data_IF_165913004334
#
_entry.id   IF_165913004334
#
_cell.length_a   1.000
_cell.length_b   1.000
_cell.length_c   1.000
_cell.angle_alpha   90.00
_cell.angle_beta   90.00
_cell.angle_gamma   90.00
#
_symmetry.space_group_name_H-M   'P 1'
#
loop_
_entity.id
_entity.type
_entity.pdbx_description
1 polymer ?
#
# COMPACT_ATOMS: atom_id res chain seq x y z
N UNK A 1 13.69 10.26 -15.18
CA UNK A 1 11.88 9.87 -14.81
C UNK A 1 12.29 10.85 -13.12
N UNK A 2 11.79 11.79 -12.79
CA UNK A 2 11.44 12.38 -11.59
C UNK A 2 10.30 11.57 -11.01
N UNK A 3 10.62 10.53 -9.69
CA UNK A 3 9.12 10.00 -9.26
C UNK A 3 8.31 11.24 -8.27
N UNK A 4 7.19 11.25 -8.29
CA UNK A 4 6.55 12.12 -7.54
C UNK A 4 6.64 12.21 -6.24
N UNK A 5 7.27 10.57 -6.02
CA UNK A 5 7.26 10.75 -4.35
C UNK A 5 9.08 10.58 -4.77
N UNK A 6 9.47 10.89 -3.01
CA UNK A 6 10.87 10.12 -2.59
C UNK A 6 10.95 8.80 -2.23
N UNK A 7 12.10 8.24 -1.97
CA UNK A 7 12.67 6.93 -1.45
C UNK A 7 12.38 7.39 -0.04
N UNK A 8 11.70 6.19 0.50
CA UNK A 8 11.68 5.70 1.80
C UNK A 8 12.38 4.80 2.32
N UNK A 9 13.02 5.25 3.73
CA UNK A 9 13.92 3.94 4.31
C UNK A 9 12.91 3.24 4.70
N UNK A 10 13.53 2.14 5.16
CA UNK A 10 13.53 0.17 5.51
C UNK A 10 11.96 0.97 6.44
N UNK A 11 12.05 1.70 7.78
CA UNK A 11 11.40 2.25 8.30
C UNK A 11 10.56 3.31 8.45
N UNK A 12 10.14 3.55 7.15
CA UNK A 12 9.35 4.64 6.81
C UNK A 12 8.46 4.26 6.36
N UNK A 13 8.95 3.00 5.01
CA UNK A 13 8.27 2.03 4.36
C UNK A 13 7.74 0.99 5.37
N UNK A 14 7.85 0.59 6.38
CA UNK A 14 6.82 -0.38 7.35
C UNK A 14 5.92 0.74 7.58
N UNK A 15 6.52 2.28 8.25
CA UNK A 15 4.91 3.02 8.33
C UNK A 15 3.80 3.07 7.48
N UNK A 16 4.45 3.31 6.14
CA UNK A 16 3.33 3.24 5.20
C UNK A 16 2.70 2.05 4.59
N UNK A 17 3.28 0.68 4.88
CA UNK A 17 2.50 -0.19 4.82
C UNK A 17 1.73 -0.85 6.07
N UNK A 18 1.97 -0.31 7.22
CA UNK A 18 0.86 -0.16 8.79
C UNK A 18 -0.06 0.98 8.27
N UNK A 19 0.15 1.92 7.51
CA UNK A 19 -0.90 2.64 7.12
C UNK A 19 -1.99 2.25 5.83
N UNK A 20 -1.42 1.30 4.92
CA UNK A 20 -2.41 1.00 4.18
C UNK A 20 -3.01 -0.11 5.02
N UNK A 21 -2.52 -0.84 5.70
CA UNK A 21 -3.73 -2.11 6.53
C UNK A 21 -4.21 -1.45 7.67
N UNK A 22 -4.14 -0.27 8.01
CA UNK A 22 -5.27 0.49 8.95
C UNK A 22 -6.11 0.96 8.20
N UNK A 23 -6.17 1.47 7.11
CA UNK A 23 -7.07 2.57 6.44
C UNK A 23 -7.42 2.16 4.68
N UNK A 24 -6.70 0.98 4.48
CA UNK A 24 -7.36 0.61 3.16
C UNK A 24 -8.25 -0.78 3.23
N UNK A 25 -9.46 -0.74 2.66
CA UNK A 25 -10.18 -2.13 2.99
C UNK A 25 -10.61 -2.92 1.91
N UNK A 26 -9.63 -4.26 1.67
CA UNK A 26 -9.58 -4.75 0.86
C UNK A 26 -10.35 -4.88 -0.52
N UNK A 27 -10.54 -5.02 -1.71
CA UNK A 27 -11.05 -5.06 -3.17
C UNK A 27 -11.98 -3.37 -3.47
N UNK A 28 -11.48 -2.60 -2.33
CA UNK A 28 -11.98 -1.41 -2.59
C UNK A 28 -11.05 -0.78 -3.72
N UNK A 29 -11.16 0.27 -4.48
CA UNK A 29 -10.15 1.03 -5.80
C UNK A 29 -9.17 1.39 -5.03
N UNK A 30 -7.60 1.28 -5.58
CA UNK A 30 -6.49 1.58 -5.08
C UNK A 30 -6.49 2.97 -5.20
N UNK A 31 -6.29 3.99 -4.82
CA UNK A 31 -6.02 5.73 -4.46
C UNK A 31 -4.83 5.43 -5.79
N UNK A 32 -4.42 6.11 -6.93
CA UNK A 32 -2.76 5.79 -7.65
C UNK A 32 -2.29 7.32 -7.20
N UNK A 33 -2.70 8.31 -5.80
CA UNK A 33 -2.03 9.16 -5.60
C UNK A 33 -1.51 9.15 -4.40
N UNK A 34 -1.28 7.62 -3.67
CA UNK A 34 -1.01 6.82 -2.74
C UNK A 34 0.55 6.35 -3.21
N UNK A 35 1.48 6.70 -2.48
CA UNK A 35 3.00 6.05 -2.41
C UNK A 35 3.05 4.67 -2.45
N UNK A 36 3.80 4.36 -4.04
CA UNK A 36 3.66 2.77 -4.34
C UNK A 36 3.70 1.83 -3.49
N UNK A 37 4.56 1.91 -2.05
CA UNK A 37 5.06 1.15 -1.04
C UNK A 37 3.09 1.12 -0.58
N UNK A 38 2.52 1.92 -0.47
CA UNK A 38 1.07 1.79 0.27
C UNK A 38 0.27 0.90 -1.20
N UNK A 39 0.27 0.98 -1.64
CA UNK A 39 -0.34 0.84 -2.96
C UNK A 39 0.15 -0.91 -3.41
N UNK A 40 1.54 -1.07 -3.31
CA UNK A 40 1.72 -2.43 -2.96
C UNK A 40 1.06 -3.39 -1.64
N UNK A 41 1.28 -2.16 -1.09
CA UNK A 41 0.59 -3.02 0.26
C UNK A 41 -1.35 -3.46 0.25
N UNK A 42 -1.71 -2.91 0.11
CA UNK A 42 -3.11 -2.67 -0.78
C UNK A 42 -3.18 -3.52 -2.03
N UNK A 43 -2.12 -4.45 -2.72
CA UNK A 43 -2.23 -5.69 -3.62
C UNK A 43 -2.51 -6.66 -2.79
N UNK A 44 -1.20 -6.92 -1.79
CA UNK A 44 -1.59 -7.88 -0.62
C UNK A 44 -2.42 -8.22 0.05
N UNK A 45 -3.01 -6.68 0.64
CA UNK A 45 -4.26 -7.06 1.27
C UNK A 45 -5.38 -7.61 0.54
N UNK A 46 -5.03 -7.41 -0.84
CA UNK A 46 -5.98 -8.28 -1.67
C UNK A 46 -6.03 -9.65 -2.04
N UNK A 47 -4.88 -10.12 -2.04
CA UNK A 47 -4.33 -11.12 -2.52
C UNK A 47 -5.15 -11.63 -1.24
N UNK A 48 -4.74 -11.55 0.28
CA UNK A 48 -4.50 -12.37 1.28
C UNK A 48 -6.37 -12.67 1.16
N UNK A 49 -7.27 -11.57 1.15
CA UNK A 49 -8.36 -11.12 1.24
C UNK A 49 -9.19 -12.43 0.54
N UNK A 50 -8.73 -12.60 -0.99
CA UNK A 50 -9.42 -13.43 -1.80
C UNK A 50 -9.01 -14.90 -1.76
N UNK A 51 -7.77 -15.19 -0.20
CA UNK A 51 -7.22 -16.61 -0.64
C UNK A 51 -8.12 -17.05 0.83
N UNK A 52 -8.62 -16.32 1.70
CA UNK A 52 -9.38 -16.47 3.26
C UNK A 52 -10.90 -16.31 2.87
N UNK A 53 -11.80 -15.57 1.89
CA UNK A 53 -12.79 -15.38 1.79
C UNK A 53 -13.26 -16.62 0.81
#
# INVERSE_FOLDING_TARGET
MATLFRTLTDGEAAKFRKWARDNYKPLEPINGVWHPVVQDECVLMNKEYEREG
#
